data_IF_604710478661
#
_entry.id   IF_604710478661
#
_cell.length_a   1.000
_cell.length_b   1.000
_cell.length_c   1.000
_cell.angle_alpha   90.00
_cell.angle_beta   90.00
_cell.angle_gamma   90.00
#
_symmetry.space_group_name_H-M   'P 1'
#
loop_
_entity.id
_entity.type
_entity.pdbx_description
1 polymer ?
#
# COMPACT_ATOMS: atom_id res chain seq x y z
N UNK A 1 -8.71 -25.79 6.32
CA UNK A 1 -9.04 -25.26 6.77
C UNK A 1 -9.04 -24.09 7.90
N UNK A 2 -8.02 -24.03 8.97
CA UNK A 2 -7.52 -23.52 9.67
C UNK A 2 -5.92 -22.88 9.38
N UNK A 3 -5.29 -22.86 8.00
CA UNK A 3 -4.29 -22.33 7.28
C UNK A 3 -5.46 -20.73 6.52
N UNK A 4 -6.02 -21.33 5.63
CA UNK A 4 -6.62 -20.31 5.46
C UNK A 4 -7.70 -19.20 6.43
N UNK A 5 -8.65 -19.30 7.07
CA UNK A 5 -9.13 -18.78 8.02
C UNK A 5 -8.16 -17.91 8.39
N UNK A 6 -6.74 -18.17 9.20
CA UNK A 6 -5.55 -17.63 10.05
C UNK A 6 -5.26 -16.38 8.73
N UNK A 7 -4.88 -16.92 7.43
CA UNK A 7 -4.49 -16.08 7.03
C UNK A 7 -5.44 -14.87 6.46
N UNK A 8 -6.60 -15.10 6.16
CA UNK A 8 -7.95 -14.19 5.72
C UNK A 8 -7.87 -13.12 7.41
N UNK A 9 -7.84 -13.76 8.26
CA UNK A 9 -7.65 -12.84 9.67
C UNK A 9 -6.81 -11.75 9.85
N UNK A 10 -5.22 -12.12 9.78
CA UNK A 10 -4.27 -11.63 9.13
C UNK A 10 -4.53 -10.73 7.76
N UNK A 11 -5.06 -10.54 7.09
CA UNK A 11 -5.31 -9.79 6.11
C UNK A 11 -6.05 -8.94 6.51
N UNK A 12 -7.06 -9.45 7.40
CA UNK A 12 -8.46 -8.29 8.10
C UNK A 12 -7.50 -7.29 8.86
N UNK A 13 -6.65 -8.03 9.79
CA UNK A 13 -5.53 -7.21 10.28
C UNK A 13 -5.47 -6.00 9.70
N UNK A 14 -4.62 -6.53 8.51
CA UNK A 14 -3.36 -5.29 8.25
C UNK A 14 -4.58 -4.39 7.09
N UNK A 15 -5.75 -4.98 6.89
CA UNK A 15 -6.83 -3.92 6.27
C UNK A 15 -7.07 -3.10 6.98
N UNK A 16 -7.56 -3.71 8.50
CA UNK A 16 -8.37 -2.57 8.99
C UNK A 16 -7.63 -1.62 9.97
N UNK A 17 -5.92 -1.36 9.74
CA UNK A 17 -5.19 -0.75 10.13
C UNK A 17 -5.15 0.69 9.74
N UNK A 18 -5.73 0.34 8.06
CA UNK A 18 -6.03 2.02 7.46
C UNK A 18 -6.87 2.62 7.85
N UNK A 19 -8.43 1.66 8.28
CA UNK A 19 -9.44 2.44 9.72
C UNK A 19 -8.97 2.93 10.55
N UNK A 20 -7.65 2.85 11.23
CA UNK A 20 -7.21 3.21 12.30
C UNK A 20 -6.54 4.32 12.15
N UNK A 21 -6.09 4.53 11.18
CA UNK A 21 -5.55 6.03 10.16
C UNK A 21 -6.49 7.23 9.93
N UNK A 22 -7.54 6.37 9.48
CA UNK A 22 -8.82 7.23 9.42
C UNK A 22 -9.75 7.61 10.80
N UNK A 23 -9.30 6.92 11.81
CA UNK A 23 -10.04 7.33 12.68
C UNK A 23 -9.11 8.21 14.14
N UNK A 24 -7.52 8.51 13.75
CA UNK A 24 -7.30 9.24 14.34
C UNK A 24 -7.28 10.63 13.92
N UNK A 25 -8.02 10.67 12.24
CA UNK A 25 -8.90 11.56 12.22
C UNK A 25 -9.64 13.00 12.99
N UNK A 26 -10.47 11.53 13.70
CA UNK A 26 -11.62 11.79 14.72
C UNK A 26 -11.43 12.59 15.70
N UNK A 27 -10.00 12.26 16.44
CA UNK A 27 -9.23 12.86 17.94
C UNK A 27 -7.79 14.60 16.94
N UNK A 28 -7.99 14.60 16.37
CA UNK A 28 -6.84 15.63 15.76
C UNK A 28 -7.94 16.88 14.84
N UNK A 29 -7.70 17.84 15.91
CA UNK A 29 -8.36 19.38 14.92
C UNK A 29 -7.62 19.47 13.73
N UNK A 30 -6.04 19.48 13.87
CA UNK A 30 -4.95 20.13 13.15
C UNK A 30 -4.06 19.17 12.64
N UNK A 31 -3.83 18.26 11.34
CA UNK A 31 -2.74 17.50 11.26
C UNK A 31 -1.71 18.25 10.38
N UNK A 32 -0.46 18.46 10.91
CA UNK A 32 0.76 19.36 9.91
C UNK A 32 0.71 18.45 8.93
N UNK A 33 1.38 19.61 7.75
CA UNK A 33 1.98 19.00 6.48
C UNK A 33 3.27 18.38 6.83
N UNK A 34 4.46 18.84 7.40
CA UNK A 34 5.20 17.79 8.09
C UNK A 34 5.12 16.27 8.67
N UNK A 35 4.08 16.60 9.34
CA UNK A 35 3.81 15.29 9.65
C UNK A 35 2.96 14.15 8.85
N UNK A 36 2.11 14.41 7.86
CA UNK A 36 1.78 14.31 6.83
C UNK A 36 2.77 13.50 5.75
N UNK A 37 3.75 14.09 5.69
CA UNK A 37 4.84 14.61 5.02
C UNK A 37 5.98 13.18 5.36
N UNK A 38 6.17 13.11 6.36
CA UNK A 38 6.83 12.20 7.25
C UNK A 38 6.09 10.73 7.37
N UNK A 39 4.79 10.55 7.74
CA UNK A 39 4.16 9.99 7.45
C UNK A 39 4.26 8.90 5.95
N UNK A 40 4.07 9.68 5.22
CA UNK A 40 3.56 9.15 3.80
C UNK A 40 5.44 8.72 3.46
N UNK A 41 6.40 9.20 3.83
CA UNK A 41 7.30 8.76 3.57
C UNK A 41 8.09 7.76 4.31
N UNK A 42 7.65 7.19 5.71
CA UNK A 42 7.46 6.50 6.31
C UNK A 42 6.75 4.77 5.52
N UNK A 43 5.30 5.52 5.28
CA UNK A 43 4.65 4.32 4.33
C UNK A 43 5.86 3.66 3.20
N UNK A 44 6.18 4.98 2.12
CA UNK A 44 7.08 4.48 1.27
C UNK A 44 8.35 3.43 2.10
N UNK A 45 8.77 4.18 2.68
CA UNK A 45 10.10 3.33 3.32
C UNK A 45 10.05 2.06 3.65
N UNK A 46 9.04 1.72 4.20
CA UNK A 46 8.47 0.15 5.09
C UNK A 46 8.18 -0.61 3.59
N UNK A 47 7.44 0.36 2.45
CA UNK A 47 6.74 -0.87 1.25
C UNK A 47 8.27 -1.04 1.09
N UNK A 48 8.95 -0.16 -0.07
CA UNK A 48 10.39 -0.35 -0.42
C UNK A 48 11.14 -1.68 0.64
N UNK A 49 11.36 -0.74 1.62
CA UNK A 49 12.13 -2.35 2.25
C UNK A 49 11.99 -3.37 2.60
N UNK A 50 10.47 -3.77 2.67
CA UNK A 50 10.03 -5.37 2.48
C UNK A 50 10.14 -5.47 1.08
N UNK A 51 9.86 -5.15 0.20
CA UNK A 51 9.47 -5.66 -1.34
C UNK A 51 11.03 -6.21 -1.72
N UNK A 52 11.93 -5.27 -1.34
CA UNK A 52 13.65 -5.75 -1.71
C UNK A 52 14.02 -6.58 -0.81
N UNK A 53 13.78 -6.56 0.52
CA UNK A 53 14.59 -7.26 1.80
C UNK A 53 13.89 -8.65 2.30
N UNK A 54 12.39 -8.54 1.78
CA UNK A 54 11.51 -9.74 2.27
C UNK A 54 11.05 -10.25 0.65
N UNK A 55 10.03 -10.14 0.60
CA UNK A 55 9.42 -10.75 -0.82
C UNK A 55 10.24 -11.36 -1.87
N UNK A 56 10.63 -10.07 -2.44
CA UNK A 56 11.48 -10.70 -3.85
C UNK A 56 12.48 -11.46 -3.17
N UNK A 57 13.63 -11.94 -2.40
CA UNK A 57 14.42 -12.43 -1.98
C UNK A 57 13.65 -13.78 -1.54
N UNK A 58 12.53 -13.88 -0.83
CA UNK A 58 11.73 -14.74 -0.59
C UNK A 58 11.24 -15.74 -1.85
N UNK A 59 10.82 -14.92 -2.54
CA UNK A 59 10.51 -15.68 -4.06
C UNK A 59 11.52 -15.84 -5.08
N UNK A 60 12.78 -15.42 -5.01
CA UNK A 60 13.64 -15.84 -5.33
C UNK A 60 13.95 -17.36 -4.93
N UNK A 61 14.42 -17.65 -3.51
CA UNK A 61 14.62 -18.67 -2.23
C UNK A 61 13.64 -19.67 -2.93
N UNK A 62 11.98 -19.23 -2.86
CA UNK A 62 11.15 -20.50 -2.99
C UNK A 62 11.18 -20.96 -4.64
N UNK A 63 11.83 -20.01 -5.62
CA UNK A 63 11.59 -20.67 -6.81
C UNK A 63 12.93 -21.49 -6.89
N UNK A 64 14.27 -21.45 -6.39
CA UNK A 64 15.00 -22.18 -6.48
C UNK A 64 15.12 -23.63 -5.52
N UNK A 65 13.87 -23.30 -4.67
CA UNK A 65 13.25 -25.05 -3.83
C UNK A 65 13.02 -25.67 -5.05
N UNK A 66 11.82 -25.19 -5.84
CA UNK A 66 11.50 -25.97 -6.93
C UNK A 66 12.63 -26.69 -7.86
N UNK A 67 13.66 -26.56 -8.12
CA UNK A 67 14.88 -27.07 -8.88
C UNK A 67 15.09 -26.13 -10.37
N UNK A 68 14.65 -25.40 -10.10
CA UNK A 68 14.66 -24.62 -11.47
C UNK A 68 15.35 -23.30 -11.18
N UNK A 69 16.91 -23.78 -10.79
CA UNK A 69 17.83 -22.48 -10.02
C UNK A 69 17.79 -21.64 -11.60
N UNK A 70 18.63 -21.61 -12.30
CA UNK A 70 18.66 -20.77 -13.53
C UNK A 70 17.71 -20.28 -13.67
N UNK A 71 16.77 -20.87 -14.40
CA UNK A 71 15.39 -19.88 -15.29
C UNK A 71 14.47 -19.58 -14.16
N UNK A 72 14.43 -20.24 -13.21
CA UNK A 72 13.37 -19.88 -12.40
C UNK A 72 13.90 -18.31 -11.16
N UNK A 73 14.90 -17.79 -11.53
CA UNK A 73 15.42 -16.62 -10.97
C UNK A 73 15.09 -15.63 -11.90
N UNK A 74 15.41 -16.06 -13.19
CA UNK A 74 15.01 -15.27 -14.58
C UNK A 74 12.93 -15.32 -14.44
N UNK A 75 12.28 -16.20 -13.96
CA UNK A 75 11.05 -15.76 -14.28
C UNK A 75 10.95 -14.98 -13.14
N UNK A 76 11.21 -15.13 -11.76
CA UNK A 76 11.24 -14.20 -10.64
C UNK A 76 11.40 -12.71 -10.52
N UNK A 77 12.29 -12.36 -11.70
CA UNK A 77 12.61 -11.14 -12.06
C UNK A 77 11.92 -10.32 -13.26
N UNK A 78 11.61 -11.27 -13.89
CA UNK A 78 10.65 -11.19 -15.08
C UNK A 78 9.49 -10.79 -14.39
N UNK A 79 8.69 -11.49 -13.52
CA UNK A 79 7.41 -11.80 -12.58
C UNK A 79 7.37 -9.84 -11.55
N UNK A 80 8.49 -9.70 -10.97
CA UNK A 80 9.05 -8.02 -10.61
C UNK A 80 8.40 -7.65 -11.72
N UNK A 81 9.01 -6.89 -12.93
CA UNK A 81 9.31 -6.22 -13.66
C UNK A 81 7.53 -6.12 -14.42
N UNK A 82 6.87 -7.06 -14.58
CA UNK A 82 5.48 -7.22 -14.82
C UNK A 82 4.57 -6.73 -14.03
N UNK A 83 4.77 -7.10 -12.66
CA UNK A 83 4.28 -6.47 -11.83
C UNK A 83 4.08 -4.80 -11.83
N UNK A 84 5.35 -4.23 -11.97
CA UNK A 84 5.72 -2.80 -11.88
C UNK A 84 4.83 -2.52 -13.53
N UNK A 85 5.05 -2.88 -14.49
CA UNK A 85 4.30 -2.67 -16.00
C UNK A 85 2.90 -2.76 -15.85
N UNK A 86 2.16 -3.69 -14.99
CA UNK A 86 0.53 -3.64 -14.65
C UNK A 86 0.06 -2.66 -14.00
N UNK A 87 0.61 -2.09 -13.02
CA UNK A 87 0.63 -1.11 -12.21
C UNK A 87 0.59 0.43 -13.08
N UNK A 88 1.64 0.37 -13.75
CA UNK A 88 1.76 1.33 -14.84
C UNK A 88 0.67 1.87 -15.58
N UNK A 89 0.23 0.55 -16.18
CA UNK A 89 -0.48 0.27 -17.11
C UNK A 89 -1.66 0.69 -16.81
N UNK A 90 -2.00 0.20 -15.59
CA UNK A 90 -3.61 1.11 -14.89
C UNK A 90 -3.68 1.92 -14.85
N UNK A 91 -2.34 2.83 -13.78
CA UNK A 91 -1.90 4.32 -13.70
C UNK A 91 -2.51 4.96 -15.01
N UNK A 92 -1.71 4.97 -16.61
CA UNK A 92 -2.09 5.51 -17.62
C UNK A 92 -3.22 5.24 -18.19
N UNK A 93 -4.71 4.52 -17.61
CA UNK A 93 -5.63 4.32 -18.25
C UNK A 93 -6.53 5.17 -17.05
N UNK A 94 -6.05 5.67 -15.93
CA UNK A 94 -6.80 6.49 -15.35
C UNK A 94 -6.63 8.04 -15.67
N UNK A 95 -7.15 8.47 -16.21
CA UNK A 95 -7.54 9.90 -16.82
C UNK A 95 -6.61 11.12 -16.27
N UNK A 96 -5.20 12.07 -16.79
CA UNK A 96 -4.48 13.09 -15.89
C UNK A 96 -5.18 13.80 -15.07
N UNK A 97 -6.43 14.37 -15.63
CA UNK A 97 -7.66 15.15 -14.73
C UNK A 97 -8.15 14.40 -13.58
N UNK A 98 -7.84 13.41 -13.97
CA UNK A 98 -8.85 12.28 -12.66
C UNK A 98 -7.66 11.54 -12.08
N UNK A 99 -6.23 11.63 -12.08
CA UNK A 99 -5.68 10.99 -11.73
C UNK A 99 -4.59 11.47 -10.54
N UNK A 100 -4.81 10.92 -9.25
CA UNK A 100 -4.39 11.81 -8.13
C UNK A 100 -2.50 11.78 -8.12
N UNK A 101 -2.17 11.15 -8.79
CA UNK A 101 -0.67 11.01 -9.19
C UNK A 101 -0.26 12.20 -9.70
N UNK A 102 -0.90 12.76 -11.09
CA UNK A 102 -0.95 13.94 -12.00
C UNK A 102 -1.66 15.33 -11.77
N UNK A 103 -1.74 15.44 -9.94
CA UNK A 103 -2.83 16.11 -9.65
C UNK A 103 -1.30 17.73 -10.18
N UNK A 104 -0.50 17.71 -10.49
CA UNK A 104 0.24 19.13 -11.31
C UNK A 104 -0.33 20.25 -11.22
N UNK A 105 -1.51 20.21 -11.66
CA UNK A 105 -2.73 21.44 -11.84
C UNK A 105 -2.66 22.07 -11.05
N UNK A 106 -2.55 22.26 -9.72
CA UNK A 106 -2.46 23.15 -8.64
C UNK A 106 -1.05 23.38 -8.24
N UNK A 107 -0.25 24.10 -9.11
CA UNK A 107 1.00 24.89 -8.73
C UNK A 107 0.89 25.33 -6.91
N UNK A 108 1.11 24.46 -6.19
CA UNK A 108 0.84 24.78 -5.05
C UNK A 108 2.73 25.44 -4.35
N UNK A 109 2.54 26.65 -4.60
CA UNK A 109 3.62 26.90 -4.07
C UNK A 109 3.95 26.68 -2.63
N UNK A 110 5.37 25.57 -2.35
CA UNK A 110 5.37 24.49 -1.23
C UNK A 110 5.41 25.33 0.24
N UNK A 111 5.09 26.45 0.27
CA UNK A 111 4.71 26.97 2.02
C UNK A 111 3.77 27.28 2.52
N UNK A 112 2.78 26.37 1.51
CA UNK A 112 0.86 26.95 1.65
C UNK A 112 -0.25 25.24 1.16
N UNK A 113 0.62 24.20 0.38
CA UNK A 113 0.10 23.52 -0.12
C UNK A 113 -0.92 22.78 0.40
N UNK A 114 -1.01 22.05 1.73
CA UNK A 114 -2.20 22.08 2.65
C UNK A 114 -2.92 22.96 3.28
N UNK A 115 -1.97 24.12 3.51
CA UNK A 115 -3.09 25.56 3.83
C UNK A 115 -3.92 26.36 3.17
N UNK A 116 -2.86 25.79 1.63
CA UNK A 116 -3.86 26.82 0.65
C UNK A 116 -5.28 25.25 -0.03
N UNK A 117 -4.91 24.09 -0.16
CA UNK A 117 -5.52 23.33 -0.28
C UNK A 117 -6.89 23.56 0.70
N UNK A 118 -6.41 23.79 1.81
CA UNK A 118 -7.66 24.08 3.01
C UNK A 118 -8.22 25.67 2.78
N UNK A 119 -7.88 26.59 2.43
CA UNK A 119 -8.10 28.05 2.08
C UNK A 119 -9.05 28.04 0.31
N UNK A 120 -8.04 27.17 -0.33
CA UNK A 120 -8.92 27.10 -1.54
C UNK A 120 -10.57 26.58 -1.30
N UNK A 121 -11.10 26.12 0.13
CA UNK A 121 -12.25 25.65 0.55
C UNK A 121 -13.59 26.29 0.12
N UNK A 122 -13.07 27.20 -0.74
CA UNK A 122 -14.65 27.58 -1.62
C UNK A 122 -15.22 26.46 -2.46
N UNK A 123 -14.07 25.72 -2.98
CA UNK A 123 -14.72 24.81 -3.69
C UNK A 123 -15.17 22.66 -3.01
N UNK A 124 -15.77 22.76 -2.47
CA UNK A 124 -16.23 21.72 -1.71
C UNK A 124 -16.17 20.59 -2.21
N UNK A 125 -16.86 20.78 -3.53
CA UNK A 125 -16.87 19.69 -4.89
C UNK A 125 -15.09 18.99 -4.87
N UNK A 126 -14.16 19.74 -5.22
CA UNK A 126 -12.91 19.81 -5.76
C UNK A 126 -12.22 18.64 -5.12
N UNK A 127 -12.45 19.53 -3.27
CA UNK A 127 -11.95 18.55 -2.08
C UNK A 127 -12.63 16.94 -2.01
N UNK A 128 -14.03 17.15 -2.11
CA UNK A 128 -14.57 15.70 -2.10
C UNK A 128 -13.94 14.97 -3.01
N UNK A 129 -14.08 15.59 -4.69
CA UNK A 129 -13.07 14.31 -5.44
C UNK A 129 -11.81 13.75 -5.13
N UNK A 130 -11.10 14.52 -4.96
CA UNK A 130 -9.54 14.32 -4.69
C UNK A 130 -9.38 13.50 -3.46
N UNK A 131 -10.43 13.54 -2.45
CA UNK A 131 -10.57 12.24 -1.53
C UNK A 131 -11.08 11.09 -1.92
N UNK A 132 -12.44 10.93 -2.93
CA UNK A 132 -12.67 9.99 -3.42
C UNK A 132 -11.85 9.41 -4.36
N UNK A 133 -11.16 9.89 -5.11
CA UNK A 133 -9.56 10.07 -6.06
C UNK A 133 -8.58 9.19 -5.33
N UNK A 134 -8.28 9.53 -4.13
CA UNK A 134 -6.94 9.27 -3.32
C UNK A 134 -7.27 8.02 -2.29
N UNK A 135 -9.25 7.72 -2.11
CA UNK A 135 -9.39 6.67 -1.59
C UNK A 135 -9.24 5.52 -2.39
N UNK A 136 -9.28 5.76 -4.09
CA UNK A 136 -9.52 4.72 -4.80
C UNK A 136 -8.21 4.44 -5.04
N UNK A 137 -7.05 5.67 -5.19
CA UNK A 137 -5.49 5.08 -5.53
C UNK A 137 -5.07 3.72 -4.26
N UNK A 138 -5.42 4.26 -3.02
CA UNK A 138 -4.78 3.65 -1.96
C UNK A 138 -5.87 2.18 -1.84
N UNK A 139 -7.00 1.81 -1.94
CA UNK A 139 -8.21 1.03 -2.25
C UNK A 139 -7.03 -0.16 -3.61
N UNK A 140 -6.31 0.50 -4.59
CA UNK A 140 -6.23 -0.18 -6.07
C UNK A 140 -4.83 -0.55 -5.32
N UNK A 141 -3.96 0.02 -4.52
CA UNK A 141 -2.23 -0.85 -3.85
C UNK A 141 -3.12 -1.44 -2.68
N UNK A 142 -3.55 -1.26 -2.00
CA UNK A 142 -3.73 -2.33 -1.12
C UNK A 142 -4.06 -3.60 -1.54
N UNK A 143 -5.19 -3.64 -2.61
CA UNK A 143 -5.60 -4.69 -3.04
C UNK A 143 -3.92 -6.19 -3.09
N UNK A 144 -3.16 -5.96 -3.91
CA UNK A 144 -2.11 -6.62 -4.13
C UNK A 144 -1.29 -6.70 -2.65
N UNK A 145 -1.83 -6.08 -1.50
CA UNK A 145 -0.85 -6.23 -0.43
C UNK A 145 -1.27 -7.29 0.40
N UNK A 146 -2.77 -7.35 -0.20
CA UNK A 146 -4.07 -7.92 1.02
C UNK A 146 -3.39 -9.40 0.29
N UNK A 147 -2.92 -9.79 -1.54
CA UNK A 147 -2.75 -11.15 -1.90
C UNK A 147 -1.27 -11.35 -1.02
N UNK A 148 -0.44 -10.26 -0.83
CA UNK A 148 0.78 -10.67 -0.50
C UNK A 148 0.53 -11.09 1.40
N UNK A 149 -0.31 -10.63 1.65
CA UNK A 149 -0.43 -11.14 3.34
C UNK A 149 -1.13 -12.32 3.02
N UNK A 150 -1.70 -12.65 2.41
CA UNK A 150 -3.30 -14.05 2.57
C UNK A 150 -2.03 -14.85 2.27
N UNK A 151 -0.99 -14.69 0.71
CA UNK A 151 -0.72 -16.32 0.27
C UNK A 151 1.06 -16.26 0.96
N UNK A 152 1.50 -15.36 2.11
CA UNK A 152 2.67 -15.56 2.92
C UNK A 152 1.79 -15.87 3.79
N UNK A 153 0.90 -15.91 4.25
CA UNK A 153 0.45 -16.50 5.59
C UNK A 153 0.41 -17.64 4.93
N UNK A 154 -0.30 -18.17 4.10
CA UNK A 154 -0.45 -19.62 4.01
C UNK A 154 0.33 -20.39 3.72
N UNK A 155 1.41 -19.78 3.08
CA UNK A 155 2.98 -20.83 2.84
C UNK A 155 3.65 -20.47 4.24
N UNK A 156 3.70 -19.73 4.62
CA UNK A 156 4.33 -19.59 6.48
C UNK A 156 3.59 -18.50 6.93
N UNK A 157 2.97 -19.00 8.14
CA UNK A 157 2.46 -18.12 9.11
C UNK A 157 3.26 -17.15 9.84
N UNK A 158 4.74 -17.60 10.16
CA UNK A 158 5.59 -16.21 10.48
C UNK A 158 5.45 -15.63 9.72
N UNK A 159 5.65 -16.03 8.52
CA UNK A 159 6.13 -14.66 7.69
C UNK A 159 5.17 -14.08 6.80
N UNK A 160 3.52 -14.71 7.12
CA UNK A 160 2.25 -13.86 7.32
C UNK A 160 2.40 -12.89 8.41
N UNK A 161 2.50 -13.01 9.44
CA UNK A 161 2.57 -12.43 11.03
C UNK A 161 3.20 -11.27 10.47
N UNK A 162 4.44 -11.61 10.04
CA UNK A 162 5.66 -10.33 9.57
C UNK A 162 5.32 -9.03 8.55
N UNK A 163 4.95 -10.09 7.36
CA UNK A 163 3.88 -8.96 6.50
C UNK A 163 2.88 -8.28 6.94
N UNK A 164 1.92 -9.03 7.59
CA UNK A 164 0.85 -8.16 8.23
C UNK A 164 1.25 -7.35 9.13
N UNK A 165 2.01 -7.20 10.19
CA UNK A 165 2.79 -6.24 10.59
C UNK A 165 3.58 -4.93 10.54
N UNK A 166 4.03 -5.25 8.87
CA UNK A 166 4.91 -4.05 7.84
C UNK A 166 3.56 -3.76 7.41
N UNK A 167 2.67 -4.18 6.92
CA UNK A 167 1.52 -3.43 5.98
C UNK A 167 0.98 -2.57 7.21
N UNK A 168 0.13 -3.09 8.32
CA UNK A 168 -0.14 -2.74 9.29
C UNK A 168 0.22 -1.17 9.64
N UNK A 169 1.71 -1.07 9.77
CA UNK A 169 2.36 -0.32 10.15
C UNK A 169 2.25 0.83 8.91
N UNK A 170 2.21 0.75 8.03
CA UNK A 170 2.51 1.87 6.79
C UNK A 170 0.94 2.10 6.54
N UNK A 171 0.09 1.01 6.56
CA UNK A 171 -1.64 1.21 6.33
C UNK A 171 -1.95 2.50 7.54
N UNK A 172 -1.46 3.04 8.18
CA UNK A 172 -1.98 3.72 9.31
C UNK A 172 -1.84 5.71 8.69
N UNK A 173 -0.29 5.63 8.19
CA UNK A 173 -0.56 7.14 7.49
C UNK A 173 -1.35 6.82 6.28
N UNK A 174 -1.41 6.05 5.97
CA UNK A 174 -2.42 5.79 4.60
C UNK A 174 -3.80 6.41 4.52
N UNK A 175 -4.50 5.51 5.72
CA UNK A 175 -5.80 6.05 6.44
C UNK A 175 -6.13 7.39 6.77
N UNK A 176 -4.57 8.14 6.80
CA UNK A 176 -4.88 9.41 7.38
C UNK A 176 -4.94 10.35 6.25
N UNK A 177 -4.23 9.74 5.46
CA UNK A 177 -4.37 10.37 3.65
C UNK A 177 -5.64 10.74 3.64
N UNK A 178 -5.75 9.47 3.31
CA UNK A 178 -7.32 9.15 2.84
C UNK A 178 -8.28 10.07 3.33
N UNK A 179 -8.41 10.15 4.65
CA UNK A 179 -9.42 10.64 5.69
C UNK A 179 -9.55 12.48 5.68
N UNK A 180 -8.28 13.18 5.44
CA UNK A 180 -7.82 14.13 5.60
C UNK A 180 -8.60 14.99 4.40
N UNK A 181 -8.68 14.58 2.91
CA UNK A 181 -9.31 15.44 2.11
C UNK A 181 -10.96 15.08 2.54
N UNK A 182 -11.26 13.96 2.59
CA UNK A 182 -12.66 13.72 2.97
C UNK A 182 -13.26 14.60 3.79
N UNK A 183 -12.57 14.24 5.05
CA UNK A 183 -13.03 15.38 5.80
C UNK A 183 -13.26 17.00 6.07
N UNK A 184 -12.16 17.37 5.03
CA UNK A 184 -12.26 18.80 5.28
C UNK A 184 -13.49 19.09 3.78
N UNK A 185 -13.36 18.38 2.89
CA UNK A 185 -14.45 18.54 2.03
C UNK A 185 -16.00 18.19 2.72
N UNK A 186 -16.09 17.14 3.44
CA UNK A 186 -17.78 16.96 3.97
C UNK A 186 -17.59 17.44 5.18
N UNK A 187 -17.04 18.04 6.06
CA UNK A 187 -16.69 18.28 7.24
C UNK A 187 -17.78 16.78 8.20
N UNK A 188 -17.38 15.46 7.74
CA UNK A 188 -18.32 14.44 8.68
C UNK A 188 -17.03 13.97 8.95
N UNK A 189 -16.29 13.45 10.11
CA UNK A 189 -15.31 12.49 10.47
C UNK A 189 -15.79 10.80 9.99
N UNK A 190 -17.20 10.92 10.46
CA UNK A 190 -17.48 9.85 10.27
C UNK A 190 -17.33 9.09 8.37
N UNK A 191 -17.88 9.88 7.38
CA UNK A 191 -17.46 9.83 6.05
C UNK A 191 -16.05 9.55 5.93
N UNK A 192 -15.21 10.52 6.85
CA UNK A 192 -13.81 10.11 6.23
C UNK A 192 -13.48 8.89 6.92
N UNK A 193 -13.82 8.28 8.48
CA UNK A 193 -13.01 7.23 8.70
C UNK A 193 -13.76 6.26 7.72
N UNK A 194 -14.84 6.06 7.55
CA UNK A 194 -15.46 4.96 6.27
C UNK A 194 -14.82 4.65 5.25
N UNK A 195 -14.25 6.37 4.58
CA UNK A 195 -13.92 6.04 2.74
C UNK A 195 -12.39 5.19 3.53
N UNK A 196 -11.45 5.38 5.10
CA UNK A 196 -10.47 5.08 4.65
C UNK A 196 -10.66 3.47 5.20
N UNK A 197 -11.34 3.26 6.22
CA UNK A 197 -11.52 1.84 6.10
C UNK A 197 -12.05 1.15 5.51
N UNK A 198 -12.57 1.15 3.96
CA UNK A 198 -13.08 0.72 3.19
C UNK A 198 -12.13 0.53 2.12
N UNK A 199 -11.48 1.59 1.99
CA UNK A 199 -9.88 1.66 1.49
C UNK A 199 -8.73 0.06 1.83
N UNK A 200 -8.91 0.51 2.63
CA UNK A 200 -8.24 -0.67 3.75
C UNK A 200 -8.80 -1.95 3.53
N UNK A 201 -10.29 -2.24 3.46
CA UNK A 201 -11.12 -4.07 2.67
C UNK A 201 -10.65 -4.03 1.84
N UNK A 202 -9.84 -3.70 0.57
CA UNK A 202 -9.70 -3.87 -0.81
C UNK A 202 -8.58 -4.76 -0.46
N UNK A 203 -7.51 -4.95 0.64
CA UNK A 203 -6.57 -6.09 1.02
C UNK A 203 -7.71 -7.71 1.37
N UNK A 204 -9.09 -7.34 1.79
CA UNK A 204 -9.60 -8.40 2.12
C UNK A 204 -10.08 -9.04 1.05
N UNK A 205 -10.77 -8.29 -0.57
CA UNK A 205 -11.25 -8.28 -1.33
C UNK A 205 -10.13 -8.88 -2.71
N UNK A 206 -8.83 -8.66 -2.24
CA UNK A 206 -7.42 -8.99 -3.10
C UNK A 206 -7.06 -10.55 -2.54
N UNK A 207 -7.38 -10.92 -1.24
CA UNK A 207 -6.87 -12.73 -0.52
C UNK A 207 -8.37 -13.22 -1.31
N UNK A 208 -9.48 -12.38 -1.39
CA UNK A 208 -10.59 -13.40 -1.35
C UNK A 208 -10.88 -13.36 -2.90
N UNK A 209 -10.39 -12.57 -3.64
CA UNK A 209 -10.46 -12.91 -5.12
C UNK A 209 -9.16 -14.12 -5.55
N UNK A 210 -7.82 -14.04 -4.34
CA UNK A 210 -6.88 -14.66 -5.07
C UNK A 210 -7.65 -16.34 -4.58
N UNK A 211 -7.89 -16.43 -2.99
CA UNK A 211 -8.59 -17.40 -2.92
C UNK A 211 -9.42 -18.56 -4.15
N UNK A 212 -10.57 -17.29 -4.63
CA UNK A 212 -11.41 -17.86 -5.76
C UNK A 212 -10.80 -18.28 -7.01
N UNK A 213 -9.90 -17.32 -7.30
CA UNK A 213 -9.21 -17.93 -8.62
C UNK A 213 -8.29 -19.18 -8.64
N UNK A 214 -7.41 -19.07 -7.77
CA UNK A 214 -6.76 -20.57 -7.67
C UNK A 214 -7.82 -21.72 -6.84
N UNK A 215 -8.90 -21.37 -6.15
CA UNK A 215 -10.01 -22.43 -6.13
C UNK A 215 -10.47 -22.86 -7.61
N UNK A 216 -11.17 -21.68 -8.85
CA UNK A 216 -11.36 -22.19 -9.68
C UNK A 216 -10.86 -22.75 -10.80
N UNK A 217 -9.53 -22.34 -10.57
CA UNK A 217 -8.14 -23.12 -11.79
C UNK A 217 -7.62 -24.12 -11.06
N UNK A 218 -8.06 -24.44 -10.23
CA UNK A 218 -7.18 -25.91 -9.31
C UNK A 218 -5.66 -25.78 -9.30
N UNK A 219 -5.66 -23.96 -8.63
CA UNK A 219 -3.80 -23.33 -8.71
C UNK A 219 -3.77 -24.11 -6.97
N UNK A 220 -2.76 -24.44 -6.35
CA UNK A 220 -1.95 -24.77 -5.52
C UNK A 220 -1.50 -23.98 -4.61
N UNK A 221 -1.53 -23.35 -4.00
CA UNK A 221 -0.37 -21.96 -3.83
C UNK A 221 0.60 -22.40 -2.58
N UNK A 222 0.50 -23.66 -1.76
CA UNK A 222 1.59 -24.23 -1.16
C UNK A 222 1.79 -25.45 -1.28
N UNK A 223 1.82 -25.71 -2.37
CA UNK A 223 2.38 -27.15 -3.46
C UNK A 223 3.54 -27.14 -3.35
N UNK A 224 4.47 -25.90 -3.55
CA UNK A 224 6.17 -25.74 -3.58
C UNK A 224 6.04 -25.92 -5.03
N UNK A 225 4.77 -24.96 -5.56
CA UNK A 225 4.81 -24.78 -7.38
C UNK A 225 5.43 -23.36 -7.28
N UNK A 226 5.64 -22.90 -8.77
CA UNK A 226 6.59 -21.91 -9.57
C UNK A 226 5.22 -20.82 -9.32
N UNK A 227 4.19 -20.76 -8.93
CA UNK A 227 2.97 -19.97 -9.16
C UNK A 227 2.99 -18.76 -7.67
N UNK A 228 2.97 -19.32 -6.52
CA UNK A 228 3.34 -17.99 -5.08
C UNK A 228 4.63 -17.80 -5.29
N UNK A 229 5.90 -18.13 -5.22
CA UNK A 229 6.25 -16.80 -5.96
C UNK A 229 7.09 -15.92 -7.08
N UNK A 230 6.31 -16.30 -7.53
CA UNK A 230 6.02 -15.75 -8.76
C UNK A 230 5.06 -14.06 -8.47
N UNK A 231 3.53 -14.52 -8.27
CA UNK A 231 2.96 -13.79 -7.37
C UNK A 231 3.58 -13.00 -6.51
N UNK A 232 4.43 -13.55 -5.33
CA UNK A 232 4.66 -12.72 -4.26
C UNK A 232 5.64 -11.64 -4.93
N UNK A 233 6.64 -11.95 -5.87
CA UNK A 233 7.72 -11.05 -6.80
C UNK A 233 6.75 -9.98 -7.79
N UNK A 234 5.60 -10.29 -8.09
CA UNK A 234 4.99 -9.47 -8.85
C UNK A 234 4.03 -8.58 -8.15
N UNK A 235 3.71 -8.80 -6.81
CA UNK A 235 2.83 -7.72 -5.86
C UNK A 235 4.71 -6.81 -5.19
N UNK A 236 6.02 -7.65 -4.95
CA UNK A 236 7.04 -6.60 -4.45
C UNK A 236 7.28 -5.69 -5.53
N UNK A 237 7.26 -5.95 -7.03
CA UNK A 237 7.16 -4.89 -8.18
C UNK A 237 6.13 -3.68 -8.28
N UNK A 238 4.92 -4.27 -8.16
CA UNK A 238 3.86 -3.26 -7.66
C UNK A 238 4.30 -2.90 -6.33
N UNK A 239 4.41 -2.75 -5.26
CA UNK A 239 4.68 -2.04 -4.67
C UNK A 239 5.98 -0.86 -4.60
N UNK A 240 6.53 -1.36 -5.27
CA UNK A 240 7.94 -0.89 -5.47
C UNK A 240 7.37 0.62 -6.60
N UNK A 241 6.74 0.00 -7.39
CA UNK A 241 6.10 1.02 -8.55
C UNK A 241 5.48 2.13 -7.50
N UNK A 242 4.25 1.86 -6.83
CA UNK A 242 3.81 2.80 -5.69
C UNK A 242 4.30 3.51 -5.25
N UNK A 243 5.26 3.07 -4.57
CA UNK A 243 5.82 3.66 -3.08
C UNK A 243 6.99 5.31 -3.80
N UNK A 244 7.29 4.74 -5.08
CA UNK A 244 8.20 5.47 -6.26
C UNK A 244 7.48 6.93 -6.71
N UNK A 245 6.26 6.19 -7.69
CA UNK A 245 5.09 6.90 -8.28
C UNK A 245 4.31 7.51 -7.57
N UNK A 246 3.94 7.20 -6.53
CA UNK A 246 2.64 8.17 -5.58
C UNK A 246 3.04 8.31 -4.34
N UNK A 247 3.95 7.09 -3.64
CA UNK A 247 3.76 7.81 -2.05
C UNK A 247 5.02 8.86 -1.79
N UNK A 248 5.64 8.34 -2.66
CA UNK A 248 7.61 9.64 -2.25
C UNK A 248 6.60 11.25 -2.69
N UNK A 249 5.96 11.36 -4.21
CA UNK A 249 5.70 12.28 -4.85
C UNK A 249 4.74 12.61 -4.20
N UNK A 250 3.79 12.26 -3.51
CA UNK A 250 3.24 12.93 -2.60
C UNK A 250 3.39 13.25 -1.14
N UNK A 251 4.41 12.44 -0.37
CA UNK A 251 5.12 13.03 0.63
C UNK A 251 5.74 14.42 0.58
N UNK A 252 6.72 14.67 -0.79
CA UNK A 252 7.18 15.74 -0.89
C UNK A 252 6.24 17.12 -1.19
N UNK A 253 5.29 16.64 -2.15
CA UNK A 253 4.21 17.47 -1.86
C UNK A 253 3.68 18.45 -1.05
N UNK A 254 3.24 17.57 0.26
CA UNK A 254 2.50 17.54 1.58
C UNK A 254 3.80 18.66 2.46
N UNK A 255 5.14 18.56 2.15
CA UNK A 255 5.72 18.99 3.39
C UNK A 255 7.39 19.10 2.81
N UNK A 256 8.34 19.51 3.77
CA UNK A 256 9.37 19.56 3.29
C UNK A 256 10.30 18.07 2.73
N UNK A 257 11.18 18.48 1.36
CA UNK A 257 11.60 17.23 1.43
C UNK A 257 12.61 16.30 1.89
N UNK A 258 13.78 16.74 2.69
CA UNK A 258 14.21 16.73 3.85
C UNK A 258 13.41 15.39 5.06
N UNK A 259 12.11 15.96 5.18
CA UNK A 259 11.16 15.32 6.46
C UNK A 259 10.40 13.77 5.32
N UNK A 260 10.10 13.86 4.17
CA UNK A 260 9.71 12.77 3.52
C UNK A 260 11.21 12.36 3.54
N UNK A 261 12.04 12.22 3.19
CA UNK A 261 13.14 11.20 3.26
C UNK A 261 13.41 10.72 4.54
N UNK A 262 13.53 11.65 5.24
CA UNK A 262 13.49 11.19 6.84
C UNK A 262 12.47 10.14 6.91
N UNK A 263 11.64 10.41 6.96
CA UNK A 263 10.10 9.34 6.79
C UNK A 263 10.72 8.25 6.02
N UNK A 264 11.12 8.04 4.76
CA UNK A 264 11.74 6.79 4.49
C UNK A 264 12.61 5.81 5.08
N UNK A 265 13.87 6.95 5.14
CA UNK A 265 14.84 6.08 6.37
C UNK A 265 14.29 5.79 7.54
N UNK A 266 13.51 5.85 8.03
CA UNK A 266 12.61 5.62 9.57
C UNK A 266 11.73 4.16 8.86
N UNK A 267 11.30 4.36 8.20
CA UNK A 267 10.77 3.23 7.69
C UNK A 267 11.44 2.48 7.20
N UNK A 268 11.74 2.39 6.54
CA UNK A 268 13.02 1.38 6.38
C UNK A 268 13.78 0.83 7.08
N UNK A 269 13.98 1.39 8.54
CA UNK A 269 14.78 0.63 9.59
C UNK A 269 13.56 0.33 10.69
N UNK A 270 12.65 1.07 10.67
CA UNK A 270 11.17 0.13 11.53
C UNK A 270 10.98 -1.03 11.04
N UNK A 271 11.23 -1.35 9.23
CA UNK A 271 11.08 -2.62 8.78
C UNK A 271 12.23 -3.72 9.24
N UNK A 272 13.40 -3.00 8.80
CA UNK A 272 14.63 -4.07 8.88
C UNK A 272 14.81 -4.14 10.33
N UNK A 273 14.38 -3.44 11.37
CA UNK A 273 14.18 -4.25 12.55
C UNK A 273 13.25 -5.35 13.08
N UNK A 274 11.88 -5.02 12.36
CA UNK A 274 10.80 -5.76 12.12
C UNK A 274 11.37 -7.38 12.46
N UNK A 275 11.90 -7.18 10.70
CA UNK A 275 12.49 -8.83 9.72
C UNK A 275 13.37 -9.34 10.77
N UNK A 276 14.13 -8.33 12.26
CA UNK A 276 15.40 -8.97 12.92
C UNK A 276 14.00 -10.30 13.93
N UNK A 277 12.91 -9.20 14.54
CA UNK A 277 12.27 -9.60 15.64
C UNK A 277 11.45 -10.43 15.38
N UNK A 278 10.41 -10.58 14.38
CA UNK A 278 9.73 -11.23 13.62
C UNK A 278 10.36 -12.74 13.13
#
# INVERSE_FOLDING_TARGET
>A
MNGIIGALILTLIAGASTGIGGALVLFKKKISSNFLAGALGLSAGVMIFISLAELFPEAQAEIIATGSVRFGQAYVLIAFFVGMGLITLIDFTIPEYENPHEASGLTLDSKTAAVDMLNQAGNEKALHRLGILSALAIAIHNFPEGIATFIGALNDPQMGTGITFAISIHNIPEGIAVAIPIYYATKNKWKALLYATLSGMSEVIGALLCLGVTAIFGIELNDGGPVFPLILSAVAGIMIYISLDELLPTAEKYGKHHIAIAGVVAGMAIMGVSLIIL
#
